data_IF_909179482362
#
_entry.id   IF_909179482362
#
_cell.length_a   1.000
_cell.length_b   1.000
_cell.length_c   1.000
_cell.angle_alpha   90.00
_cell.angle_beta   90.00
_cell.angle_gamma   90.00
#
_symmetry.space_group_name_H-M   'P 1'
#
loop_
_entity.id
_entity.type
_entity.pdbx_description
1 polymer ?
#
# COMPACT_ATOMS: atom_id res chain seq x y z
N UNK A 1 2.31 15.63 -1.47
CA UNK A 1 1.10 15.73 -0.81
C UNK A 1 0.27 15.07 -1.11
N UNK A 2 -0.12 14.56 -2.49
CA UNK A 2 -0.97 13.83 -2.60
C UNK A 2 -0.73 12.02 -2.15
N UNK A 3 0.43 11.84 -1.78
CA UNK A 3 0.85 10.91 -1.96
C UNK A 3 0.42 10.41 -0.12
N UNK A 4 0.60 11.49 0.60
CA UNK A 4 0.10 11.07 2.05
C UNK A 4 -1.43 11.41 2.15
N UNK A 5 -2.17 11.95 1.74
CA UNK A 5 -3.70 11.76 1.42
C UNK A 5 -4.14 12.44 2.17
N UNK A 6 -3.90 13.61 3.12
CA UNK A 6 -4.71 14.32 4.13
C UNK A 6 -6.01 14.31 3.81
N UNK A 7 -6.79 14.20 5.01
CA UNK A 7 -8.30 14.09 5.01
C UNK A 7 -8.23 14.85 6.33
N UNK A 8 -9.42 15.83 6.49
CA UNK A 8 -9.72 16.40 7.68
C UNK A 8 -11.04 16.26 7.72
N UNK A 9 -11.71 15.53 8.91
CA UNK A 9 -12.74 15.30 9.44
C UNK A 9 -13.20 15.45 10.50
N UNK A 10 -14.25 14.63 11.32
CA UNK A 10 -14.59 14.75 12.49
C UNK A 10 -14.31 13.41 13.07
N UNK A 11 -14.21 13.18 14.12
CA UNK A 11 -14.47 11.80 15.32
C UNK A 11 -15.60 12.15 15.97
N UNK A 12 -16.15 11.35 15.81
CA UNK A 12 -17.76 11.75 16.31
C UNK A 12 -18.00 10.37 17.42
N UNK A 13 -18.37 10.51 18.54
CA UNK A 13 -18.93 9.71 19.31
C UNK A 13 -20.53 8.77 19.51
N UNK A 14 -20.69 7.58 19.14
CA UNK A 14 -22.10 7.02 19.11
C UNK A 14 -22.28 5.72 20.49
N UNK A 15 -23.43 6.08 20.94
CA UNK A 15 -23.55 5.45 22.17
C UNK A 15 -24.09 4.09 21.96
N UNK A 16 -23.93 2.95 22.58
CA UNK A 16 -24.38 1.53 22.21
C UNK A 16 -25.99 1.72 23.26
N UNK A 17 -27.47 1.50 22.24
CA UNK A 17 -28.47 1.63 22.86
C UNK A 17 -28.60 0.58 23.93
N UNK A 18 -28.67 1.03 25.28
CA UNK A 18 -29.13 0.64 26.88
C UNK A 18 -27.61 -0.15 27.36
N UNK A 19 -27.04 0.52 26.96
CA UNK A 19 -25.39 0.10 27.39
C UNK A 19 -24.80 1.40 27.85
N UNK A 20 -23.29 1.67 28.86
CA UNK A 20 -22.89 2.62 29.15
C UNK A 20 -21.93 2.79 27.67
N UNK A 21 -21.78 1.80 27.37
CA UNK A 21 -21.08 1.51 26.04
C UNK A 21 -20.91 3.02 24.71
N UNK A 22 -20.37 3.35 24.43
CA UNK A 22 -19.98 4.09 23.31
C UNK A 22 -18.60 4.14 22.81
N UNK A 23 -18.82 4.27 21.25
CA UNK A 23 -17.68 4.06 20.04
C UNK A 23 -18.03 5.31 19.48
N UNK A 24 -16.21 5.30 18.61
CA UNK A 24 -16.31 6.55 18.18
C UNK A 24 -15.74 6.04 16.25
N UNK A 25 -16.67 7.16 15.38
CA UNK A 25 -16.22 7.00 14.47
C UNK A 25 -15.21 8.08 13.43
N UNK A 26 -15.06 8.15 12.13
CA UNK A 26 -13.98 8.90 11.49
C UNK A 26 -14.82 9.30 10.39
N UNK A 27 -15.62 10.52 9.99
CA UNK A 27 -16.33 10.78 8.63
C UNK A 27 -15.47 12.33 8.46
N UNK A 28 -15.12 12.68 7.04
CA UNK A 28 -14.95 13.54 6.05
C UNK A 28 -16.08 14.42 5.82
N UNK A 29 -17.40 13.06 5.41
CA UNK A 29 -18.86 13.54 5.32
C UNK A 29 -19.27 14.04 6.95
N UNK A 30 -19.21 15.24 7.73
CA UNK A 30 -19.83 15.49 8.80
C UNK A 30 -21.20 16.36 8.90
N UNK A 31 -21.40 16.68 7.26
CA UNK A 31 -22.44 16.98 7.05
C UNK A 31 -23.68 15.75 6.71
N UNK A 32 -23.73 14.79 6.62
CA UNK A 32 -24.23 13.43 6.07
C UNK A 32 -24.92 12.96 7.68
N UNK A 33 -24.71 13.43 8.59
CA UNK A 33 -24.59 12.34 10.27
C UNK A 33 -26.20 12.23 10.41
N UNK A 34 -27.20 13.07 9.55
CA UNK A 34 -28.63 13.24 9.78
C UNK A 34 -29.14 11.87 8.95
N UNK A 35 -28.44 11.99 7.73
CA UNK A 35 -28.74 10.34 7.31
C UNK A 35 -27.86 9.18 7.01
N UNK A 36 -27.54 8.86 8.30
CA UNK A 36 -27.00 7.71 9.04
C UNK A 36 -28.26 6.54 9.59
N UNK A 37 -28.00 5.43 8.84
CA UNK A 37 -29.36 4.43 8.93
C UNK A 37 -28.53 3.03 9.43
N UNK A 38 -27.37 3.14 9.58
CA UNK A 38 -26.70 2.14 9.71
C UNK A 38 -25.35 2.13 10.41
N UNK A 39 -24.40 1.48 11.36
CA UNK A 39 -22.96 1.34 11.54
C UNK A 39 -22.53 0.16 11.18
N UNK A 40 -21.47 0.17 10.52
CA UNK A 40 -20.59 -0.96 10.43
C UNK A 40 -19.03 -0.86 10.70
N UNK A 41 -18.99 -2.31 11.39
CA UNK A 41 -17.54 -2.70 12.25
C UNK A 41 -16.73 -3.33 10.97
N UNK A 42 -15.30 -3.41 10.69
CA UNK A 42 -14.25 -3.96 10.42
C UNK A 42 -14.21 -5.50 11.40
N UNK A 43 -14.91 -6.62 10.60
CA UNK A 43 -14.08 -7.82 11.17
C UNK A 43 -13.15 -8.08 11.90
N UNK A 44 -12.05 -7.03 11.99
CA UNK A 44 -11.03 -7.41 13.02
C UNK A 44 -11.21 -6.37 14.15
N UNK A 45 -12.27 -5.40 14.17
CA UNK A 45 -12.18 -4.53 15.33
C UNK A 45 -12.68 -5.36 16.67
N UNK A 46 -11.72 -4.55 17.71
CA UNK A 46 -11.98 -5.25 19.30
C UNK A 46 -13.70 -5.22 19.55
N UNK A 47 -14.31 -4.31 18.93
CA UNK A 47 -15.37 -3.64 19.30
C UNK A 47 -16.62 -5.26 18.82
N UNK A 48 -16.05 -5.65 17.87
CA UNK A 48 -17.21 -7.30 17.62
C UNK A 48 -17.75 -7.95 18.28
N UNK A 49 -16.26 -8.84 19.22
CA UNK A 49 -16.97 -8.94 20.35
C UNK A 49 -17.52 -8.10 21.55
N UNK A 50 -17.66 -6.93 21.74
CA UNK A 50 -18.21 -6.59 22.47
C UNK A 50 -19.63 -6.04 22.64
N UNK A 51 -20.10 -5.85 21.04
CA UNK A 51 -21.25 -5.22 20.31
C UNK A 51 -22.04 -7.10 19.98
N UNK A 52 -21.59 -7.80 19.54
CA UNK A 52 -21.76 -8.83 19.46
C UNK A 52 -22.86 -9.42 20.79
N UNK A 53 -24.55 -9.53 19.95
CA UNK A 53 -25.20 -10.33 21.28
C UNK A 53 -25.19 -11.56 21.16
N UNK A 54 -25.39 -12.61 22.34
CA UNK A 54 -25.62 -13.68 22.77
C UNK A 54 -26.27 -14.36 21.36
N UNK A 55 -27.58 -14.01 21.11
CA UNK A 55 -28.37 -14.08 19.95
C UNK A 55 -27.91 -14.27 18.96
N UNK A 56 -26.80 -13.28 18.62
CA UNK A 56 -26.09 -13.65 17.15
C UNK A 56 -24.70 -13.88 17.01
N UNK A 57 -24.40 -14.59 18.34
CA UNK A 57 -23.05 -14.61 18.31
C UNK A 57 -22.26 -15.76 17.24
N UNK A 58 -22.82 -17.26 17.16
CA UNK A 58 -22.91 -18.06 16.43
C UNK A 58 -22.77 -17.70 14.93
N UNK A 59 -23.46 -16.78 14.17
CA UNK A 59 -23.69 -15.80 12.93
C UNK A 59 -22.08 -15.24 12.74
N UNK A 60 -22.24 -14.65 13.37
CA UNK A 60 -21.42 -13.50 13.88
C UNK A 60 -19.97 -14.30 13.60
N UNK A 61 -19.40 -15.17 14.19
CA UNK A 61 -18.52 -16.00 14.73
C UNK A 61 -18.58 -16.58 12.96
N UNK A 62 -19.38 -17.62 12.55
CA UNK A 62 -19.17 -17.81 11.13
C UNK A 62 -19.24 -17.32 9.94
N UNK A 63 -19.30 -15.90 10.11
CA UNK A 63 -19.01 -14.69 9.12
C UNK A 63 -17.24 -14.28 9.76
N UNK A 64 -17.26 -14.15 10.47
CA UNK A 64 -15.57 -14.09 10.86
C UNK A 64 -14.52 -15.13 10.61
N UNK A 65 -14.84 -16.77 10.92
CA UNK A 65 -13.91 -17.29 10.13
C UNK A 65 -13.94 -17.49 8.67
N UNK A 66 -15.31 -17.00 7.90
CA UNK A 66 -15.08 -16.77 6.49
C UNK A 66 -13.86 -15.83 5.82
N UNK A 67 -14.15 -14.99 6.85
CA UNK A 67 -13.63 -13.68 6.25
C UNK A 67 -12.07 -13.59 6.90
N UNK A 68 -11.82 -14.02 7.47
CA UNK A 68 -10.04 -14.45 8.06
C UNK A 68 -9.81 -15.09 7.07
N UNK A 69 -10.00 -15.69 6.13
CA UNK A 69 -9.12 -16.50 5.18
C UNK A 69 -8.87 -16.00 3.90
N UNK A 70 -9.86 -14.15 4.03
CA UNK A 70 -9.53 -13.81 2.68
C UNK A 70 -8.27 -12.37 3.56
N UNK A 71 -7.19 -12.07 2.39
CA UNK A 71 -6.72 -10.93 2.66
C UNK A 71 -7.21 -9.70 1.88
N UNK A 72 -6.83 -8.19 2.90
CA UNK A 72 -7.26 -7.33 2.78
C UNK A 72 -7.08 -6.86 1.11
N UNK A 73 -6.42 -7.06 -0.12
CA UNK A 73 -6.61 -7.36 -1.44
C UNK A 73 -7.54 -7.60 -2.03
N UNK A 74 -8.10 -8.87 -1.52
CA UNK A 74 -9.48 -10.11 -2.33
C UNK A 74 -10.37 -9.17 -1.82
N UNK A 75 -10.38 -8.63 -0.45
CA UNK A 75 -11.79 -7.82 0.13
C UNK A 75 -11.71 -6.72 -0.71
N UNK A 76 -10.56 -5.52 -0.89
CA UNK A 76 -10.93 -4.38 -1.62
C UNK A 76 -11.24 -4.68 -2.98
N UNK A 77 -10.92 -6.17 -3.88
CA UNK A 77 -11.11 -6.51 -5.28
C UNK A 77 -12.31 -7.03 -5.23
N UNK A 78 -13.29 -7.37 -4.32
CA UNK A 78 -14.51 -8.08 -4.38
C UNK A 78 -15.55 -7.41 -4.03
N UNK A 79 -16.69 -7.01 -4.97
CA UNK A 79 -17.74 -6.36 -5.29
C UNK A 79 -18.69 -7.10 -4.63
N UNK A 80 -18.85 -8.23 -4.03
CA UNK A 80 -20.14 -8.92 -3.36
C UNK A 80 -20.15 -8.04 -2.08
N UNK A 81 -21.41 -8.17 -1.81
CA UNK A 81 -22.06 -7.29 -0.61
C UNK A 81 -22.00 -8.48 0.18
N UNK A 82 -21.21 -8.68 1.32
CA UNK A 82 -21.52 -9.25 2.66
C UNK A 82 -21.56 -8.39 4.38
N UNK A 83 -22.46 -9.31 5.15
CA UNK A 83 -22.37 -8.79 5.96
C UNK A 83 -23.13 -9.40 7.48
N UNK A 84 -22.93 -9.41 8.94
CA UNK A 84 -23.90 -10.15 9.84
C UNK A 84 -24.14 -8.85 10.30
N UNK A 85 -25.43 -9.12 10.93
CA UNK A 85 -26.03 -8.04 12.47
C UNK A 85 -25.73 -8.57 13.86
N UNK A 86 -24.77 -7.58 14.38
CA UNK A 86 -24.18 -7.68 15.33
C UNK A 86 -25.40 -8.12 16.59
N UNK A 87 -26.31 -7.64 16.35
CA UNK A 87 -28.04 -7.51 17.21
C UNK A 87 -28.01 -6.03 18.27
N UNK A 88 -26.59 -5.51 18.32
CA UNK A 88 -26.54 -4.37 18.78
C UNK A 88 -27.00 -2.88 18.03
N UNK A 89 -27.24 -1.79 18.54
CA UNK A 89 -27.78 -0.72 17.91
C UNK A 89 -27.04 0.13 18.34
N UNK A 90 -26.59 1.27 17.93
CA UNK A 90 -26.12 2.74 18.41
C UNK A 90 -27.15 3.31 17.64
N UNK A 91 -26.58 4.93 18.99
CA UNK A 91 -27.75 6.00 19.17
C UNK A 91 -27.15 7.09 18.14
N UNK A 92 -28.14 7.50 17.28
CA UNK A 92 -27.37 8.84 16.31
C UNK A 92 -27.44 10.24 16.98
N UNK A 93 -26.36 10.63 17.28
CA UNK A 93 -26.28 11.96 18.55
C UNK A 93 -26.84 12.85 17.61
N UNK A 94 -27.26 13.40 16.57
CA UNK A 94 -27.68 14.49 15.69
C UNK A 94 -29.61 14.32 16.03
N UNK A 95 -30.00 12.83 15.59
CA UNK A 95 -31.43 12.49 15.16
C UNK A 95 -32.23 11.80 16.91
N UNK A 96 -31.05 11.09 17.92
CA UNK A 96 -31.44 10.26 18.60
C UNK A 96 -32.08 9.06 18.45
N UNK A 97 -31.81 8.72 16.58
CA UNK A 97 -32.58 7.80 16.64
C UNK A 97 -31.85 5.88 16.90
N UNK A 98 -32.27 5.12 16.65
CA UNK A 98 -31.42 3.58 16.91
C UNK A 98 -31.14 3.13 16.18
N UNK A 99 -29.84 3.14 15.22
CA UNK A 99 -29.59 2.31 14.30
C UNK A 99 -28.52 1.02 14.46
N UNK A 100 -29.04 0.04 13.82
CA UNK A 100 -28.15 -1.05 13.42
C UNK A 100 -27.05 -1.05 13.19
N UNK A 101 -26.10 -2.31 14.46
CA UNK A 101 -24.72 -2.43 14.06
C UNK A 101 -24.38 -3.26 13.64
N UNK A 102 -24.10 -3.42 12.33
CA UNK A 102 -23.43 -4.70 11.30
C UNK A 102 -22.00 -4.53 11.44
N UNK A 103 -21.76 -6.00 10.84
CA UNK A 103 -19.92 -6.32 10.70
C UNK A 103 -19.77 -6.40 9.25
N UNK A 104 -19.16 -6.24 8.31
CA UNK A 104 -19.17 -5.88 7.49
C UNK A 104 -17.50 -6.27 6.68
N UNK A 105 -17.24 -6.74 5.81
CA UNK A 105 -15.91 -6.98 5.34
C UNK A 105 -15.30 -5.90 4.50
N UNK A 106 -16.25 -5.36 3.76
CA UNK A 106 -15.85 -4.07 3.11
C UNK A 106 -15.24 -2.25 3.93
N UNK A 107 -15.57 -2.94 5.25
CA UNK A 107 -14.71 -2.09 6.48
C UNK A 107 -12.98 -2.48 6.72
N UNK A 108 -12.45 -1.80 6.71
CA UNK A 108 -10.88 -2.25 7.09
C UNK A 108 -10.61 -1.36 8.32
N UNK A 109 -9.98 -2.26 8.96
CA UNK A 109 -9.42 -1.91 10.73
C UNK A 109 -8.29 -1.00 10.42
N UNK A 110 -7.63 -0.79 9.93
CA UNK A 110 -6.84 -0.05 9.40
C UNK A 110 -6.69 1.16 9.18
N UNK A 111 -8.18 1.53 8.65
CA UNK A 111 -8.50 2.83 7.88
C UNK A 111 -9.81 3.71 9.41
N UNK A 112 -8.64 4.57 9.81
CA UNK A 112 -9.99 5.05 11.19
C UNK A 112 -10.12 3.92 12.23
N UNK A 113 -11.07 4.32 12.95
CA UNK A 113 -11.63 3.69 14.25
C UNK A 113 -11.45 2.34 13.81
N UNK A 114 -11.72 1.83 12.54
CA UNK A 114 -12.48 0.14 12.50
C UNK A 114 -13.93 0.03 12.18
N UNK A 115 -14.30 0.93 12.92
CA UNK A 115 -16.13 1.70 12.41
C UNK A 115 -16.13 2.63 11.75
N UNK A 116 -17.21 2.34 10.52
CA UNK A 116 -17.98 3.45 10.16
C UNK A 116 -19.55 3.63 10.51
N UNK A 117 -19.75 5.04 9.91
CA UNK A 117 -21.17 5.57 9.86
C UNK A 117 -21.63 5.10 8.63
N UNK A 118 -23.04 4.48 8.15
CA UNK A 118 -22.99 4.40 6.51
C UNK A 118 -24.37 5.60 6.41
N UNK A 119 -24.20 6.19 5.03
CA UNK A 119 -25.32 6.87 4.82
C UNK A 119 -25.13 6.24 3.40
N UNK A 120 -26.42 5.82 2.97
CA UNK A 120 -26.49 5.17 1.91
C UNK A 120 -26.63 5.95 0.44
N UNK A 121 -27.58 6.90 1.09
CA UNK A 121 -28.14 8.26 -0.32
C UNK A 121 -26.89 8.81 -1.20
N UNK A 122 -25.53 8.71 0.12
CA UNK A 122 -24.02 9.51 -0.70
C UNK A 122 -22.97 9.10 -0.76
N UNK A 123 -23.03 7.36 -0.70
CA UNK A 123 -22.17 6.16 -0.52
C UNK A 123 -22.09 5.08 -1.44
N UNK A 124 -21.66 5.01 -2.26
CA UNK A 124 -22.11 3.69 -3.43
C UNK A 124 -21.70 2.19 -3.15
N UNK A 125 -21.02 1.84 -2.20
CA UNK A 125 -20.84 0.24 -0.68
C UNK A 125 -22.20 0.56 0.36
N UNK A 126 -22.31 2.04 1.02
CA UNK A 126 -23.09 1.56 1.86
C UNK A 126 -25.00 1.76 0.96
N UNK A 127 -24.84 2.12 -0.31
CA UNK A 127 -25.99 1.96 -1.08
C UNK A 127 -26.12 0.64 -1.18
N UNK A 128 -25.24 -0.39 -2.04
CA UNK A 128 -25.52 -1.70 -2.41
C UNK A 128 -25.47 -2.32 -0.58
N UNK A 129 -25.27 -2.09 0.13
CA UNK A 129 -25.21 -2.91 1.34
C UNK A 129 -26.56 -2.64 1.86
N UNK A 130 -26.81 -1.64 2.10
CA UNK A 130 -28.43 -0.80 2.15
C UNK A 130 -29.56 -1.80 1.54
N UNK A 131 -29.56 -1.60 0.32
CA UNK A 131 -30.09 -2.16 -0.65
C UNK A 131 -30.22 -3.68 -0.70
N UNK A 132 -28.90 -4.36 -0.11
CA UNK A 132 -29.09 -5.78 0.08
C UNK A 132 -29.69 -6.31 1.00
N UNK A 133 -28.99 -5.81 2.01
CA UNK A 133 -30.29 -5.92 3.63
C UNK A 133 -31.47 -5.19 3.46
N UNK A 134 -32.07 -4.40 2.69
CA UNK A 134 -33.37 -3.97 3.13
C UNK A 134 -33.23 -2.65 4.15
N UNK A 135 -32.18 -2.18 4.26
CA UNK A 135 -31.76 -0.63 5.25
C UNK A 135 -32.41 0.20 4.59
N UNK A 136 -32.87 1.52 5.79
CA UNK A 136 -33.85 2.99 5.19
C UNK A 136 -32.63 3.45 3.89
N UNK A 137 -32.28 4.26 2.84
CA UNK A 137 -32.28 5.08 2.52
C UNK A 137 -32.45 6.64 2.51
N UNK A 138 -31.64 7.52 3.06
CA UNK A 138 -32.29 8.85 3.58
C UNK A 138 -31.37 10.04 2.40
N UNK A 139 -32.21 10.66 1.83
CA UNK A 139 -31.16 11.66 0.77
C UNK A 139 -31.44 12.80 1.52
N UNK A 140 -30.07 13.33 1.44
CA UNK A 140 -29.62 15.06 2.14
C UNK A 140 -29.38 16.01 1.46
N UNK A 141 -29.41 15.55 -0.09
CA UNK A 141 -29.20 16.74 -0.74
C UNK A 141 -30.44 17.02 -1.24
N UNK A 142 -30.54 18.48 -1.91
CA UNK A 142 -32.21 18.78 -3.15
C UNK A 142 -31.86 18.56 -3.91
N UNK A 143 -32.87 17.42 -4.62
CA UNK A 143 -33.04 17.00 -6.26
C UNK A 143 -32.53 15.66 -6.73
N UNK A 144 -31.78 15.29 -5.76
CA UNK A 144 -31.24 14.33 -5.86
C UNK A 144 -31.91 12.60 -5.54
N UNK A 145 -31.90 11.97 -7.08
CA UNK A 145 -32.81 10.57 -7.11
C UNK A 145 -31.85 9.49 -6.72
N UNK A 146 -32.19 8.67 -5.42
CA UNK A 146 -31.45 7.68 -5.01
C UNK A 146 -32.14 6.35 -5.24
N UNK A 147 -33.15 6.02 -5.92
CA UNK A 147 -33.70 5.17 -6.29
C UNK A 147 -33.20 4.15 -6.68
N UNK A 148 -32.60 4.13 -8.04
CA UNK A 148 -31.65 3.49 -8.72
C UNK A 148 -30.02 3.11 -8.39
N UNK A 149 -29.49 4.37 -7.66
CA UNK A 149 -27.85 4.61 -7.55
C UNK A 149 -27.77 5.89 -6.40
N UNK A 150 -26.45 5.57 -5.41
CA UNK A 150 -26.28 6.82 -4.47
C UNK A 150 -26.13 7.96 -5.04
N UNK A 151 -26.09 9.25 -4.57
CA UNK A 151 -25.35 10.38 -4.91
C UNK A 151 -24.66 10.75 -4.50
N UNK A 152 -23.29 10.42 -4.73
CA UNK A 152 -21.88 10.99 -4.20
C UNK A 152 -21.15 11.97 -4.54
N UNK A 153 -22.23 13.35 -4.87
CA UNK A 153 -21.70 14.50 -5.54
C UNK A 153 -21.29 14.99 -4.09
N UNK A 154 -19.88 15.70 -4.48
CA UNK A 154 -19.39 16.64 -3.04
C UNK A 154 -20.05 18.16 -3.51
N UNK A 155 -21.21 18.03 -3.95
CA UNK A 155 -21.73 20.02 -4.35
C UNK A 155 -23.32 19.73 -4.21
N UNK A 156 -23.86 20.82 -3.64
CA UNK A 156 -25.28 20.56 -3.74
C UNK A 156 -25.96 21.06 -2.57
N UNK A 157 -26.87 21.56 -2.45
CA UNK A 157 -27.70 22.09 -1.10
C UNK A 157 -28.18 20.91 -0.16
N UNK A 158 -28.08 20.77 1.11
CA UNK A 158 -28.26 20.06 2.29
C UNK A 158 -29.79 20.22 2.46
N UNK A 159 -30.58 19.10 2.25
CA UNK A 159 -31.82 18.77 2.89
C UNK A 159 -32.00 17.96 4.25
N UNK A 160 -33.40 17.86 4.67
CA UNK A 160 -33.74 16.50 5.82
C UNK A 160 -32.67 16.77 6.78
N UNK A 161 -31.47 17.75 7.07
CA UNK A 161 -30.80 17.35 8.24
C UNK A 161 -30.98 19.03 9.40
N UNK A 162 -32.52 18.80 9.84
CA UNK A 162 -33.21 17.56 10.74
C UNK A 162 -34.55 17.54 8.99
N UNK A 163 -34.89 16.32 9.23
CA UNK A 163 -36.09 15.75 8.60
C UNK A 163 -36.99 16.85 9.18
N UNK A 164 -37.92 17.62 7.76
CA UNK A 164 -38.99 18.05 8.33
C UNK A 164 -40.31 17.96 8.46
N UNK A 165 -40.68 18.79 9.94
CA UNK A 165 -41.69 17.53 10.90
C UNK A 165 -41.19 16.78 11.57
N UNK A 166 -39.57 16.40 11.90
CA UNK A 166 -39.14 15.73 13.20
C UNK A 166 -39.26 16.76 14.35
N UNK A 167 -39.07 15.72 15.19
CA UNK A 167 -39.12 16.57 16.62
C UNK A 167 -37.66 16.26 16.55
N UNK A 168 -36.42 18.25 16.40
CA UNK A 168 -35.34 18.58 17.04
C UNK A 168 -34.93 17.65 18.52
N UNK A 169 -33.96 16.40 17.72
CA UNK A 169 -33.39 16.04 18.92
C UNK A 169 -31.68 16.84 19.03
N UNK A 170 -31.71 17.67 18.82
CA UNK A 170 -30.38 18.66 18.63
C UNK A 170 -30.75 20.00 17.98
N UNK A 171 -30.19 21.08 18.43
CA UNK A 171 -30.41 22.25 17.83
C UNK A 171 -30.02 22.95 16.40
N UNK A 172 -28.62 21.69 16.03
CA UNK A 172 -28.51 21.85 14.64
C UNK A 172 -29.31 21.64 13.38
N UNK A 173 -29.08 22.72 12.61
CA UNK A 173 -29.96 22.95 11.34
C UNK A 173 -28.69 23.20 10.19
N UNK A 174 -29.06 22.49 8.90
CA UNK A 174 -28.15 22.70 7.81
C UNK A 174 -28.49 22.64 6.75
N UNK A 175 -30.30 22.24 6.90
CA UNK A 175 -31.00 22.37 5.17
C UNK A 175 -30.71 23.88 4.72
N UNK A 176 -30.65 23.78 3.52
CA UNK A 176 -30.45 25.10 2.60
C UNK A 176 -29.27 25.28 2.78
N UNK A 177 -28.31 25.04 3.64
CA UNK A 177 -26.75 25.42 3.29
C UNK A 177 -26.10 24.32 1.88
N UNK A 178 -24.62 24.95 1.85
CA UNK A 178 -24.00 24.19 1.12
C UNK A 178 -23.49 23.25 1.53
N UNK A 179 -23.04 21.98 0.75
CA UNK A 179 -22.69 20.60 1.63
C UNK A 179 -20.93 21.23 2.14
N UNK A 180 -19.91 22.17 1.61
CA UNK A 180 -18.93 22.41 1.69
C UNK A 180 -19.15 23.33 3.44
N UNK A 181 -20.77 24.43 3.26
CA UNK A 181 -21.01 25.31 4.90
C UNK A 181 -21.58 24.29 5.71
N UNK A 182 -22.05 23.16 5.33
CA UNK A 182 -22.35 22.03 5.99
C UNK A 182 -21.78 21.08 7.23
N UNK A 183 -20.76 21.13 6.25
CA UNK A 183 -19.39 20.23 6.99
C UNK A 183 -18.57 21.29 7.81
N UNK A 184 -18.53 22.77 7.57
CA UNK A 184 -18.02 23.32 8.34
C UNK A 184 -18.41 23.34 9.66
N UNK A 185 -20.01 23.68 9.82
CA UNK A 185 -20.98 23.81 10.85
C UNK A 185 -20.97 22.59 11.58
N UNK A 186 -20.65 21.88 11.02
CA UNK A 186 -21.22 20.67 11.80
C UNK A 186 -19.83 20.31 12.64
N UNK A 187 -18.70 20.54 12.07
CA UNK A 187 -17.39 20.23 12.80
C UNK A 187 -17.48 21.28 13.80
N UNK A 188 -17.99 22.15 14.05
CA UNK A 188 -17.91 23.15 15.16
C UNK A 188 -18.69 22.87 15.99
N UNK A 189 -19.94 22.15 15.43
CA UNK A 189 -20.86 21.59 16.58
C UNK A 189 -20.39 20.57 17.09
N UNK A 190 -19.65 19.64 16.44
CA UNK A 190 -19.10 18.22 17.28
C UNK A 190 -18.32 18.84 18.83
N UNK A 191 -17.42 19.98 18.25
CA UNK A 191 -16.46 20.25 19.22
C UNK A 191 -16.95 20.98 20.37
N UNK A 192 -18.23 22.04 19.74
CA UNK A 192 -18.82 23.06 21.04
C UNK A 192 -19.43 21.80 21.76
N UNK A 193 -20.24 20.77 21.16
CA UNK A 193 -21.48 20.37 21.94
C UNK A 193 -20.40 18.47 22.73
N UNK A 194 -19.10 18.72 22.15
CA UNK A 194 -18.30 17.41 23.45
C UNK A 194 -19.00 16.13 22.69
N UNK A 195 -19.41 16.09 21.65
CA UNK A 195 -19.71 15.05 20.74
C UNK A 195 -18.60 14.69 20.16
N UNK A 196 -17.59 14.76 20.02
CA UNK A 196 -16.33 14.17 19.33
C UNK A 196 -15.07 15.53 19.17
N UNK A 197 -14.15 15.37 18.06
CA UNK A 197 -13.36 16.09 17.87
C UNK A 197 -12.73 16.58 16.53
N UNK A 198 -12.20 17.93 15.95
CA UNK A 198 -11.96 17.71 14.78
C UNK A 198 -10.42 16.87 14.43
N UNK A 199 -10.65 16.19 13.29
CA UNK A 199 -9.14 15.45 13.47
C UNK A 199 -8.75 15.31 11.93
N UNK A 200 -7.25 15.87 11.67
CA UNK A 200 -6.66 15.26 10.58
C UNK A 200 -6.17 13.95 10.33
N UNK A 201 -7.12 12.93 9.18
CA UNK A 201 -5.95 11.89 9.02
C UNK A 201 -5.25 12.06 8.07
N UNK A 202 -3.63 11.02 8.10
CA UNK A 202 -3.17 10.72 6.91
C UNK A 202 -3.66 9.09 5.97
N UNK A 203 -3.41 9.50 4.60
CA UNK A 203 -3.94 7.82 4.07
C UNK A 203 -2.14 7.08 4.49
N UNK A 204 -1.93 7.53 4.88
CA UNK A 204 0.07 6.75 5.12
C UNK A 204 -1.08 5.23 5.63
N UNK A 205 -0.08 3.98 4.65
CA UNK A 205 -0.09 2.70 5.17
C UNK A 205 1.08 2.37 6.66
N UNK A 206 1.08 1.50 7.26
CA UNK A 206 1.63 1.53 8.15
C UNK A 206 3.15 0.76 7.40
N UNK A 207 4.50 1.41 7.09
CA UNK A 207 5.92 0.52 6.95
C UNK A 207 6.14 -0.21 7.64
N UNK A 208 6.36 -1.71 7.66
CA UNK A 208 6.63 -2.61 8.21
C UNK A 208 8.47 -2.58 7.97
N UNK A 209 9.14 -2.14 9.36
CA UNK A 209 10.32 -2.13 9.02
C UNK A 209 11.56 -3.48 9.16
N UNK A 210 10.45 -4.87 8.69
CA UNK A 210 11.40 -6.26 8.66
C UNK A 210 10.50 -6.48 7.27
N UNK A 211 11.73 -8.00 7.46
CA UNK A 211 11.34 -9.08 6.16
C UNK A 211 11.82 -10.34 6.63
N UNK A 212 10.58 -11.08 6.16
CA UNK A 212 10.85 -12.29 6.49
C UNK A 212 11.69 -12.98 4.91
N UNK A 213 13.09 -12.32 5.34
CA UNK A 213 14.04 -13.22 4.30
C UNK A 213 15.29 -13.11 4.91
N UNK A 214 16.17 -13.97 4.20
CA UNK A 214 17.59 -14.27 4.62
C UNK A 214 19.40 -13.06 4.27
N UNK A 215 18.70 -12.35 3.25
CA UNK A 215 19.45 -11.34 2.29
C UNK A 215 18.71 -10.42 2.78
N UNK A 216 19.42 -9.49 3.90
CA UNK A 216 19.35 -8.15 4.57
C UNK A 216 20.02 -8.17 5.64
N UNK A 217 20.10 -6.44 6.19
CA UNK A 217 20.78 -6.63 7.32
C UNK A 217 20.27 -7.42 8.66
N UNK A 218 20.48 -7.93 9.63
CA UNK A 218 19.93 -8.37 10.77
C UNK A 218 19.58 -7.44 11.67
N UNK A 219 18.37 -7.72 12.60
CA UNK A 219 18.44 -6.32 13.47
C UNK A 219 19.32 -7.27 15.06
N UNK A 220 19.86 -6.17 15.37
CA UNK A 220 21.04 -6.13 16.57
C UNK A 220 20.03 -6.64 17.87
N UNK A 221 18.98 -7.43 18.19
CA UNK A 221 17.79 -7.47 18.92
C UNK A 221 17.86 -9.35 19.59
N UNK A 222 17.75 -9.54 20.27
CA UNK A 222 16.96 -10.44 20.81
C UNK A 222 15.83 -10.37 22.11
N UNK A 223 15.09 -11.33 22.31
CA UNK A 223 13.74 -11.10 23.15
C UNK A 223 13.83 -11.95 24.08
N UNK A 224 13.62 -10.86 25.33
CA UNK A 224 13.43 -11.42 26.65
C UNK A 224 11.68 -11.71 27.22
N UNK A 225 11.25 -12.48 27.64
CA UNK A 225 9.59 -12.58 27.73
C UNK A 225 8.89 -11.94 27.03
N UNK A 226 9.38 -12.57 25.73
CA UNK A 226 8.38 -11.83 24.32
C UNK A 226 9.00 -10.19 24.16
N UNK A 227 9.39 -9.26 25.42
CA UNK A 227 10.10 -8.06 24.79
C UNK A 227 11.59 -8.52 24.21
N UNK A 228 11.41 -7.19 23.25
CA UNK A 228 13.22 -6.87 22.53
C UNK A 228 13.64 -6.07 23.10
N UNK A 229 15.07 -6.65 23.06
CA UNK A 229 16.38 -5.80 23.88
C UNK A 229 17.00 -5.54 22.67
N UNK A 230 18.23 -4.29 22.74
CA UNK A 230 19.16 -4.19 22.13
C UNK A 230 20.49 -5.05 22.46
N UNK A 231 21.21 -5.41 21.30
CA UNK A 231 22.57 -5.98 21.96
C UNK A 231 23.30 -4.62 21.82
N UNK A 232 24.56 -4.76 22.57
CA UNK A 232 25.30 -3.64 23.16
C UNK A 232 26.19 -3.14 21.80
N UNK A 233 26.40 -2.11 21.39
CA UNK A 233 27.09 -1.38 20.20
C UNK A 233 28.19 -1.78 19.96
N UNK A 234 28.93 -2.16 21.00
CA UNK A 234 30.02 -2.74 21.16
C UNK A 234 30.65 -3.69 20.66
N UNK A 235 29.32 -4.78 20.77
CA UNK A 235 29.50 -6.41 19.52
C UNK A 235 28.49 -6.15 18.79
N UNK A 236 28.37 -5.26 18.09
CA UNK A 236 28.01 -5.50 16.52
C UNK A 236 29.79 -4.86 15.56
N UNK A 237 29.44 -5.27 14.33
CA UNK A 237 28.39 -5.87 14.02
C UNK A 237 27.96 -7.31 13.81
N UNK A 238 26.60 -7.58 14.09
CA UNK A 238 25.63 -8.85 14.24
C UNK A 238 25.65 -9.54 12.57
N UNK A 239 26.33 -10.30 12.36
CA UNK A 239 26.73 -11.36 10.94
C UNK A 239 25.50 -12.03 10.39
N UNK A 240 25.20 -12.45 9.72
CA UNK A 240 23.95 -13.36 9.14
C UNK A 240 24.48 -15.20 9.30
N UNK A 241 24.11 -15.41 10.33
CA UNK A 241 24.67 -17.38 10.15
C UNK A 241 24.49 -18.03 8.66
N UNK A 242 25.27 -18.86 8.89
CA UNK A 242 25.15 -19.70 7.93
C UNK A 242 23.69 -20.84 7.96
N UNK A 243 22.97 -21.28 7.10
CA UNK A 243 21.61 -21.89 6.47
C UNK A 243 22.18 -22.77 5.41
N UNK A 244 21.56 -23.62 5.59
CA UNK A 244 21.18 -24.78 4.76
C UNK A 244 19.90 -24.48 3.76
N UNK A 245 18.98 -23.91 3.90
CA UNK A 245 17.95 -23.32 3.22
C UNK A 245 17.51 -21.80 3.48
N UNK A 246 17.29 -21.65 2.01
CA UNK A 246 16.71 -19.87 2.20
C UNK A 246 15.37 -19.37 2.10
N UNK A 247 14.36 -20.60 2.46
CA UNK A 247 13.26 -20.96 2.14
C UNK A 247 12.47 -20.60 3.90
N UNK A 248 11.33 -20.23 3.87
CA UNK A 248 10.73 -20.21 5.16
C UNK A 248 10.39 -21.89 5.71
N UNK A 249 10.74 -21.70 7.11
CA UNK A 249 10.82 -23.03 7.80
C UNK A 249 9.16 -23.78 7.37
N UNK A 250 8.89 -25.13 8.05
CA UNK A 250 7.72 -25.70 8.22
C UNK A 250 6.27 -25.11 8.75
N UNK A 251 7.05 -24.12 9.66
CA UNK A 251 6.26 -23.42 10.76
C UNK A 251 5.73 -22.50 10.69
N UNK A 252 6.44 -21.89 9.23
CA UNK A 252 6.28 -20.66 8.52
C UNK A 252 6.99 -19.18 9.04
N UNK A 253 8.17 -19.91 9.90
CA UNK A 253 9.24 -19.08 10.50
C UNK A 253 10.43 -18.54 9.10
N UNK A 254 10.18 -17.16 9.23
CA UNK A 254 11.42 -16.85 8.58
C UNK A 254 12.87 -17.49 8.19
N UNK A 255 13.25 -17.43 7.34
CA UNK A 255 14.55 -18.18 6.65
C UNK A 255 15.57 -18.49 7.77
N UNK A 256 16.02 -17.47 8.73
CA UNK A 256 16.93 -17.39 10.07
C UNK A 256 16.69 -18.73 11.02
N UNK A 257 15.34 -19.14 10.91
CA UNK A 257 14.72 -20.05 11.68
C UNK A 257 14.91 -21.44 11.87
N UNK A 258 15.99 -21.48 10.56
CA UNK A 258 16.87 -22.58 9.85
C UNK A 258 18.13 -22.63 10.49
N UNK A 259 18.86 -21.60 11.54
CA UNK A 259 19.92 -21.43 12.05
C UNK A 259 19.90 -22.34 13.06
N UNK A 260 20.84 -22.92 13.14
CA UNK A 260 21.19 -23.34 14.43
C UNK A 260 22.25 -22.94 15.78
N UNK A 261 22.64 -21.70 15.01
CA UNK A 261 23.36 -20.80 15.95
C UNK A 261 23.08 -19.22 15.20
N UNK A 262 22.02 -19.49 16.09
CA UNK A 262 21.18 -17.62 16.55
C UNK A 262 20.12 -17.65 17.30
N UNK A 263 21.22 -17.67 18.60
CA UNK A 263 20.92 -16.96 19.92
C UNK A 263 21.69 -16.28 20.60
N UNK A 264 21.92 -15.50 21.38
CA UNK A 264 22.52 -14.09 22.40
C UNK A 264 22.42 -14.36 23.33
N UNK A 265 23.97 -14.81 23.98
CA UNK A 265 24.23 -14.85 25.44
C UNK A 265 24.77 -13.55 25.93
N UNK A 266 24.06 -12.88 26.64
CA UNK A 266 23.89 -11.58 27.42
C UNK A 266 25.24 -11.39 27.96
N UNK A 267 25.72 -12.53 28.67
CA UNK A 267 26.48 -12.62 29.74
C UNK A 267 28.13 -12.71 29.13
N UNK A 268 28.19 -13.74 28.01
CA UNK A 268 29.54 -13.34 27.12
C UNK A 268 29.46 -12.69 26.12
N UNK A 269 28.16 -12.34 25.89
CA UNK A 269 27.89 -10.72 24.55
C UNK A 269 28.61 -11.74 23.55
N UNK A 270 27.98 -12.66 22.89
CA UNK A 270 28.19 -13.74 21.59
C UNK A 270 27.47 -14.19 21.16
N UNK A 271 26.95 -14.56 19.71
CA UNK A 271 25.83 -15.72 19.42
C UNK A 271 26.41 -17.22 19.44
N UNK A 272 25.77 -17.95 19.89
CA UNK A 272 25.53 -18.96 20.42
C UNK A 272 24.58 -20.16 20.08
N UNK A 273 24.77 -21.24 20.26
CA UNK A 273 23.98 -22.68 19.60
C UNK A 273 21.90 -22.26 20.14
N UNK A 274 21.85 -22.49 19.63
CA UNK A 274 19.70 -22.01 19.74
C UNK A 274 19.53 -23.17 21.11
N UNK A 275 20.31 -24.42 21.27
CA UNK A 275 20.22 -25.41 22.31
C UNK A 275 20.48 -24.76 23.47
N UNK A 276 21.16 -23.30 23.70
CA UNK A 276 21.63 -23.14 24.86
C UNK A 276 20.47 -22.01 25.40
N UNK A 277 19.47 -21.80 24.65
CA UNK A 277 18.45 -21.16 25.10
C UNK A 277 17.97 -21.53 26.76
N UNK A 278 18.16 -20.43 27.52
CA UNK A 278 17.29 -21.05 29.12
C UNK A 278 16.49 -19.64 29.33
N UNK A 279 16.52 -18.69 28.36
CA UNK A 279 15.66 -17.68 28.67
C UNK A 279 15.84 -16.80 29.55
N UNK A 280 17.22 -16.94 30.63
CA UNK A 280 17.39 -16.23 31.54
C UNK A 280 18.92 -15.45 31.05
N UNK A 281 19.80 -16.55 30.60
CA UNK A 281 21.33 -15.80 30.46
C UNK A 281 21.43 -15.84 28.52
N UNK A 282 20.57 -16.76 28.07
CA UNK A 282 20.89 -17.12 26.42
C UNK A 282 19.33 -16.75 26.37
N UNK A 283 19.20 -15.83 25.02
CA UNK A 283 18.11 -15.44 24.13
C UNK A 283 17.81 -15.71 23.17
N UNK A 284 16.50 -16.00 22.65
CA UNK A 284 16.71 -16.00 20.67
C UNK A 284 16.98 -14.64 20.34
N UNK A 285 17.40 -14.87 19.33
CA UNK A 285 17.33 -12.95 18.45
C UNK A 285 16.45 -13.33 17.52
N UNK A 286 16.28 -11.93 17.10
CA UNK A 286 15.08 -11.69 15.88
C UNK A 286 15.53 -12.25 14.24
N UNK A 287 14.58 -12.77 13.97
CA UNK A 287 14.49 -13.88 12.63
C UNK A 287 14.24 -13.16 11.60
N UNK A 288 13.82 -12.44 11.39
CA UNK A 288 13.36 -11.03 10.43
C UNK A 288 15.17 -10.14 9.94
N UNK A 289 14.72 -10.31 8.85
CA UNK A 289 15.99 -9.25 8.49
C UNK A 289 15.31 -7.77 8.30
N UNK A 290 16.64 -6.56 8.07
CA UNK A 290 15.99 -5.48 7.46
C UNK A 290 15.28 -5.68 6.05
N UNK A 291 14.92 -3.96 6.08
CA UNK A 291 14.37 -4.02 4.31
C UNK A 291 15.50 -3.74 3.32
N UNK A 292 15.63 -3.93 2.12
CA UNK A 292 16.98 -4.01 1.49
C UNK A 292 17.10 -2.58 1.45
N UNK A 293 16.33 -1.37 1.27
CA UNK A 293 15.88 -0.17 1.42
C UNK A 293 16.94 0.48 3.00
N UNK A 294 17.43 -0.50 3.72
CA UNK A 294 17.92 0.29 5.15
C UNK A 294 19.44 0.59 4.50
N UNK A 295 20.28 -0.12 4.16
CA UNK A 295 21.26 0.74 3.56
C UNK A 295 21.52 1.26 2.50
N UNK A 296 20.48 1.05 1.17
CA UNK A 296 20.42 1.99 0.30
C UNK A 296 19.80 3.50 0.52
N UNK A 297 19.63 3.89 1.52
CA UNK A 297 18.42 5.30 2.16
C UNK A 297 19.68 6.02 2.13
N UNK A 298 20.40 5.27 2.62
CA UNK A 298 21.72 6.50 3.58
C UNK A 298 23.33 6.29 2.37
N UNK A 299 23.53 5.30 1.05
CA UNK A 299 24.56 5.12 0.75
C UNK A 299 25.40 6.23 0.25
N UNK A 300 24.69 7.39 0.16
CA UNK A 300 25.46 8.88 -0.23
C UNK A 300 26.41 9.41 0.88
N UNK A 301 25.66 9.03 1.91
CA UNK A 301 26.81 9.65 3.27
C UNK A 301 27.84 8.43 3.56
N UNK A 302 27.34 7.12 3.49
CA UNK A 302 28.57 6.31 3.12
C UNK A 302 29.64 6.41 2.25
N UNK A 303 29.34 6.83 1.13
CA UNK A 303 30.12 7.23 -0.13
C UNK A 303 31.32 8.44 0.45
N UNK A 304 30.64 9.57 0.87
CA UNK A 304 31.59 10.51 1.26
C UNK A 304 32.95 9.90 2.57
N UNK A 305 32.37 9.32 2.83
CA UNK A 305 33.68 8.35 3.99
C UNK A 305 33.37 7.03 4.12
N UNK A 306 34.21 6.57 3.25
CA UNK A 306 33.81 4.96 2.99
C UNK A 306 34.88 4.22 3.61
N UNK A 307 35.87 4.23 4.18
CA UNK A 307 37.08 3.61 4.82
C UNK A 307 36.70 4.07 6.40
N UNK A 308 35.81 4.63 6.59
CA UNK A 308 35.44 4.74 8.18
C UNK A 308 34.62 3.60 8.81
N UNK A 309 35.44 3.42 9.54
CA UNK A 309 34.91 1.67 10.88
C UNK A 309 34.73 2.07 12.15
N UNK A 310 34.21 3.69 12.27
CA UNK A 310 33.46 3.95 13.52
C UNK A 310 32.19 4.65 13.40
N UNK A 311 32.17 5.30 12.60
CA UNK A 311 30.56 6.37 12.18
C UNK A 311 30.24 5.59 10.49
N UNK A 312 29.15 5.79 9.88
CA UNK A 312 28.45 6.30 9.09
C UNK A 312 29.25 6.69 7.92
N UNK A 313 29.36 8.20 8.22
CA UNK A 313 30.09 9.14 8.34
C UNK A 313 30.74 10.15 8.90
N UNK A 314 32.26 10.50 8.98
CA UNK A 314 33.10 11.37 9.49
C UNK A 314 31.76 12.90 9.74
N UNK A 315 32.11 13.44 11.14
CA UNK A 315 31.77 15.12 11.03
C UNK A 315 32.83 15.83 10.09
N UNK A 316 33.80 15.55 9.84
CA UNK A 316 34.90 16.17 8.97
C UNK A 316 34.30 16.14 7.58
N UNK A 317 34.04 15.12 7.08
CA UNK A 317 33.42 14.59 5.88
C UNK A 317 32.08 14.99 5.58
N UNK A 318 31.18 14.90 6.08
CA UNK A 318 30.05 15.96 6.11
C UNK A 318 29.64 17.04 6.15
N UNK A 319 30.78 17.79 6.83
CA UNK A 319 30.66 19.10 6.69
C UNK A 319 31.75 19.58 5.32
N UNK A 320 32.15 18.68 4.80
CA UNK A 320 33.18 18.94 3.73
C UNK A 320 32.15 18.94 2.07
N UNK A 321 31.51 18.01 2.23
CA UNK A 321 30.54 17.47 1.16
C UNK A 321 28.97 17.90 1.40
N UNK A 322 29.02 17.75 2.43
CA UNK A 322 27.26 17.99 2.55
C UNK A 322 26.15 17.56 2.07
N UNK A 323 25.23 18.53 1.46
CA UNK A 323 23.81 17.40 0.92
C UNK A 323 24.73 17.03 -0.98
N UNK A 324 24.71 16.22 -1.39
CA UNK A 324 24.44 16.32 -2.90
C UNK A 324 24.08 17.05 -3.86
N UNK A 325 24.85 17.88 -4.67
CA UNK A 325 24.53 18.84 -5.53
C UNK A 325 23.83 18.21 -6.62
N UNK A 326 24.27 17.61 -6.68
CA UNK A 326 23.55 16.67 -8.48
C UNK A 326 22.94 15.35 -8.43
N UNK A 327 21.98 14.92 -8.27
CA UNK A 327 21.17 13.48 -7.77
C UNK A 327 20.56 12.93 -9.44
N UNK A 328 20.78 12.19 -9.83
CA UNK A 328 20.67 11.50 -11.42
C UNK A 328 19.95 9.93 -11.08
N UNK A 329 18.55 10.14 -11.51
CA UNK A 329 17.56 8.88 -11.40
C UNK A 329 16.72 8.96 -12.25
N UNK A 330 15.84 7.78 -12.29
CA UNK A 330 14.58 7.49 -13.03
C UNK A 330 13.48 7.92 -12.54
N UNK A 331 12.32 7.79 -13.05
CA UNK A 331 11.09 8.12 -12.43
C UNK A 331 10.36 6.65 -11.84
N UNK A 332 10.45 6.15 -11.76
CA UNK A 332 10.82 4.82 -10.83
C UNK A 332 11.28 4.74 -9.97
N UNK A 333 12.00 5.34 -9.14
CA UNK A 333 12.65 5.89 -8.01
C UNK A 333 11.56 6.96 -6.63
N UNK A 334 10.82 8.03 -7.59
CA UNK A 334 10.17 8.81 -6.74
C UNK A 334 8.85 8.00 -5.99
N UNK A 335 8.64 7.15 -6.24
CA UNK A 335 7.55 6.01 -5.08
C UNK A 335 8.53 5.23 -4.05
N UNK A 336 9.79 4.97 -4.23
CA UNK A 336 11.01 4.43 -3.33
C UNK A 336 11.63 5.15 -2.90
N UNK A 337 13.00 4.65 -3.51
CA UNK A 337 14.42 5.48 -2.95
C UNK A 337 14.26 7.25 -2.78
N UNK A 338 13.65 7.41 -3.52
CA UNK A 338 13.86 9.29 -3.29
C UNK A 338 12.82 9.66 -2.11
N UNK A 339 11.82 8.70 -1.51
CA UNK A 339 11.33 9.13 -0.12
C UNK A 339 11.90 8.24 0.76
N UNK A 340 12.61 7.04 0.72
CA UNK A 340 13.21 6.85 1.79
C UNK A 340 14.37 7.24 2.26
N UNK A 341 15.07 8.00 1.29
CA UNK A 341 16.42 8.50 1.23
C UNK A 341 16.08 9.72 1.69
N UNK A 342 15.33 10.51 1.43
CA UNK A 342 14.62 11.77 2.04
C UNK A 342 14.11 11.82 3.99
N UNK A 343 13.33 10.76 4.00
CA UNK A 343 12.80 10.39 5.32
C UNK A 343 14.01 10.17 6.24
N UNK A 344 15.01 8.89 5.88
CA UNK A 344 16.21 8.61 6.11
C UNK A 344 17.10 9.92 6.66
N UNK A 345 17.13 10.87 5.88
CA UNK A 345 18.17 11.60 5.68
C UNK A 345 17.62 12.78 7.13
N UNK A 346 16.23 13.17 6.43
CA UNK A 346 15.62 13.79 8.20
C UNK A 346 15.79 12.96 8.96
N UNK A 347 15.94 11.67 9.66
CA UNK A 347 16.28 10.83 10.58
C UNK A 347 17.01 10.99 11.14
N UNK A 348 17.91 10.80 10.73
CA UNK A 348 19.70 10.59 10.57
C UNK A 348 19.95 13.06 10.97
N UNK A 349 19.10 13.53 10.35
CA UNK A 349 19.50 14.92 10.86
C UNK A 349 18.95 14.89 12.65
N UNK A 350 17.65 14.47 12.54
CA UNK A 350 16.89 14.72 13.96
C UNK A 350 17.90 14.36 15.19
N UNK A 351 19.18 13.38 14.80
CA UNK A 351 19.71 12.42 15.62
C UNK A 351 21.16 13.42 15.91
N UNK A 352 21.60 14.49 14.86
CA UNK A 352 22.49 14.49 14.30
C UNK A 352 24.28 14.02 14.10
N UNK A 353 23.45 12.74 13.36
CA UNK A 353 24.79 11.99 12.07
C UNK A 353 24.13 12.94 11.10
N UNK A 354 23.46 13.54 10.51
CA UNK A 354 23.88 14.60 9.38
C UNK A 354 23.61 15.98 9.54
N UNK A 355 24.38 16.88 9.01
CA UNK A 355 24.22 18.46 9.01
C UNK A 355 23.20 18.70 8.14
N UNK A 356 22.89 17.98 7.54
CA UNK A 356 21.68 18.49 6.12
C UNK A 356 20.34 18.05 6.54
N UNK A 357 19.20 18.65 6.30
CA UNK A 357 17.95 18.17 6.52
C UNK A 357 17.33 17.11 5.36
N UNK A 358 17.87 18.28 4.11
CA UNK A 358 17.55 17.39 2.98
C UNK A 358 19.11 16.53 2.05
N UNK A 359 18.68 15.46 1.29
CA UNK A 359 20.26 14.66 0.84
C UNK A 359 20.51 15.24 0.36
N UNK A 360 19.96 15.61 -1.39
CA UNK A 360 19.96 16.09 -2.49
C UNK A 360 19.26 17.96 -2.61
N UNK A 361 20.29 18.43 -3.44
CA UNK A 361 20.17 19.68 -3.63
C UNK A 361 19.32 20.15 -5.12
N UNK A 362 19.63 19.45 -5.78
CA UNK A 362 18.95 19.06 -7.83
C UNK A 362 18.78 17.72 -7.81
N UNK A 363 17.86 18.00 -8.34
CA UNK A 363 17.28 16.05 -9.00
C UNK A 363 17.19 16.33 -10.39
N UNK A 364 17.76 15.32 -11.04
CA UNK A 364 17.52 15.20 -12.73
C UNK A 364 17.24 14.09 -12.67
N UNK A 365 15.99 13.79 -13.50
CA UNK A 365 15.20 12.49 -13.84
C UNK A 365 15.08 13.17 -15.42
N UNK A 366 16.12 11.89 -15.50
CA UNK A 366 16.03 12.15 -17.37
C UNK A 366 15.30 11.31 -18.11
N UNK A 367 14.12 10.73 -17.05
CA UNK A 367 12.92 9.77 -17.93
C UNK A 367 13.52 8.05 -18.22
N UNK A 368 12.30 7.56 -18.67
CA UNK A 368 13.18 6.16 -19.25
C UNK A 368 13.79 6.08 -20.21
N UNK A 369 14.56 5.16 -19.91
CA UNK A 369 15.82 4.74 -20.82
C UNK A 369 14.76 4.33 -22.72
N UNK A 370 14.77 4.79 -23.84
CA UNK A 370 14.08 3.48 -24.66
C UNK A 370 15.56 2.83 -25.78
N UNK A 371 14.89 2.01 -25.58
CA UNK A 371 15.42 0.70 -27.05
C UNK A 371 14.62 0.69 -27.65
N UNK A 372 15.69 0.98 -29.20
CA UNK A 372 14.71 0.89 -30.76
C UNK A 372 14.43 -1.00 -30.74
N UNK A 373 13.39 -1.38 -31.24
CA UNK A 373 13.29 -2.88 -31.51
C UNK A 373 13.15 -2.86 -33.31
N UNK A 374 13.11 -3.73 -33.58
CA UNK A 374 13.57 -4.54 -35.09
C UNK A 374 12.44 -5.60 -35.17
N UNK A 375 11.59 -5.61 -36.11
CA UNK A 375 10.52 -6.74 -36.43
C UNK A 375 10.67 -7.13 -37.93
N UNK A 376 10.74 -8.64 -37.67
CA UNK A 376 10.78 -9.28 -38.84
C UNK A 376 9.17 -9.44 -38.94
N UNK A 377 8.32 -9.79 -40.19
CA UNK A 377 7.13 -10.16 -40.32
C UNK A 377 6.41 -11.45 -40.99
N UNK A 378 6.56 -12.44 -40.12
CA UNK A 378 6.06 -13.85 -40.70
C UNK A 378 4.46 -14.07 -41.42
N UNK A 379 4.49 -14.58 -42.34
CA UNK A 379 3.41 -14.76 -43.06
C UNK A 379 2.78 -16.08 -41.97
N UNK A 380 1.77 -16.08 -41.62
CA UNK A 380 1.22 -16.95 -40.55
C UNK A 380 0.84 -18.12 -41.20
N UNK A 381 1.46 -19.23 -40.72
CA UNK A 381 1.43 -20.50 -40.93
C UNK A 381 2.02 -20.96 -42.17
N UNK A 382 3.57 -20.06 -42.06
CA UNK A 382 4.43 -20.33 -43.36
C UNK A 382 5.78 -19.90 -42.68
N UNK A 383 6.71 -20.94 -43.49
CA UNK A 383 7.76 -19.94 -43.30
C UNK A 383 8.38 -19.18 -43.79
N UNK A 384 7.78 -18.47 -44.58
CA UNK A 384 7.78 -16.87 -45.18
C UNK A 384 8.11 -15.52 -44.45
N UNK A 385 8.90 -14.76 -45.03
CA UNK A 385 8.83 -13.71 -44.34
C UNK A 385 8.72 -12.39 -44.99
N UNK A 386 7.79 -11.14 -44.99
CA UNK A 386 7.65 -10.36 -45.71
C UNK A 386 7.90 -9.05 -45.31
N UNK A 387 8.65 -8.30 -46.22
CA UNK A 387 9.05 -6.81 -45.80
C UNK A 387 7.96 -5.85 -45.24
N UNK A 388 8.24 -4.94 -44.64
CA UNK A 388 7.22 -3.88 -44.05
C UNK A 388 6.49 -3.61 -44.58
N UNK A 389 6.53 -2.94 -45.71
CA UNK A 389 5.64 -2.51 -46.64
C UNK A 389 4.53 -3.07 -47.53
N UNK A 390 4.85 -4.22 -47.74
CA UNK A 390 4.18 -5.76 -48.08
C UNK A 390 3.22 -6.18 -47.41
N UNK A 391 3.39 -6.13 -45.72
CA UNK A 391 2.71 -6.74 -44.89
C UNK A 391 1.14 -6.92 -44.62
N UNK A 392 0.83 -5.33 -44.89
CA UNK A 392 -0.97 -5.84 -45.33
C UNK A 392 -1.60 -6.30 -45.79
N UNK A 393 -0.77 -7.28 -47.37
CA UNK A 393 -1.49 -8.11 -48.15
C UNK A 393 -1.47 -9.62 -47.43
N UNK A 394 -0.73 -9.76 -46.29
CA UNK A 394 -0.51 -10.84 -45.53
C UNK A 394 -1.01 -10.99 -43.89
N UNK A 395 -1.54 -12.29 -43.48
CA UNK A 395 -1.35 -12.14 -42.22
C UNK A 395 -0.82 -12.59 -41.97
N UNK A 396 0.31 -11.50 -40.78
CA UNK A 396 1.69 -11.26 -40.37
C UNK A 396 1.64 -11.59 -39.07
N UNK A 397 2.74 -12.53 -38.56
CA UNK A 397 2.96 -12.42 -37.45
C UNK A 397 4.30 -11.53 -36.77
N UNK A 398 4.32 -10.62 -36.05
CA UNK A 398 5.72 -10.06 -36.05
C UNK A 398 6.74 -11.00 -34.78
N UNK A 399 8.03 -11.04 -35.27
CA UNK A 399 9.02 -11.41 -34.28
C UNK A 399 9.89 -10.37 -34.63
N UNK A 400 10.57 -10.39 -32.70
CA UNK A 400 11.84 -9.51 -32.82
C UNK A 400 12.85 -9.66 -33.39
N UNK A 401 13.53 -8.98 -33.99
CA UNK A 401 15.23 -9.19 -34.59
C UNK A 401 16.24 -8.78 -33.75
N UNK A 402 17.71 -9.05 -33.86
CA UNK A 402 18.73 -8.31 -33.35
C UNK A 402 18.62 -7.50 -34.08
N UNK A 403 19.20 -6.24 -33.53
CA UNK A 403 19.34 -4.48 -34.05
C UNK A 403 20.62 -4.41 -34.48
N UNK A 404 21.80 -5.32 -34.40
CA UNK A 404 23.46 -5.62 -34.90
C UNK A 404 23.14 -6.29 -36.30
N UNK A 405 21.94 -6.71 -36.79
CA UNK A 405 21.72 -7.63 -37.86
C UNK A 405 20.92 -6.62 -38.90
N UNK A 406 20.22 -5.53 -38.63
CA UNK A 406 19.53 -4.55 -39.26
C UNK A 406 20.27 -3.44 -39.29
N UNK A 407 20.44 -2.74 -40.53
CA UNK A 407 21.25 -1.04 -40.46
C UNK A 407 20.24 -0.57 -41.30
N UNK A 408 20.12 0.62 -41.32
CA UNK A 408 19.26 1.45 -41.64
C UNK A 408 17.34 0.89 -42.65
N UNK A 409 16.74 0.16 -40.83
CA UNK A 409 16.02 -1.20 -41.84
C UNK A 409 15.81 -1.41 -42.58
N UNK A 410 16.99 -2.24 -42.97
CA UNK A 410 17.35 -3.15 -43.61
C UNK A 410 17.36 -4.37 -43.17
N UNK A 411 17.23 -5.70 -43.47
CA UNK A 411 17.44 -6.64 -42.67
C UNK A 411 18.92 -7.43 -43.50
N UNK A 412 19.66 -7.91 -42.65
CA UNK A 412 20.75 -8.64 -43.60
C UNK A 412 20.36 -10.54 -43.50
N UNK A 413 19.57 -10.73 -44.45
CA UNK A 413 18.88 -12.18 -44.15
C UNK A 413 20.01 -13.36 -44.05
N UNK A 414 21.08 -12.96 -45.16
CA UNK A 414 22.02 -14.24 -44.39
C UNK A 414 22.33 -14.18 -42.79
N UNK A 415 22.60 -12.73 -42.14
CA UNK A 415 22.81 -13.05 -40.87
C UNK A 415 21.36 -13.59 -40.29
N UNK A 416 20.47 -12.89 -40.43
CA UNK A 416 19.45 -13.25 -39.45
C UNK A 416 19.26 -15.18 -39.75
N UNK A 417 19.60 -15.43 -41.07
CA UNK A 417 19.57 -17.17 -40.80
C UNK A 417 20.23 -17.66 -40.12
N UNK A 418 21.58 -16.91 -39.81
CA UNK A 418 22.57 -17.48 -39.17
C UNK A 418 22.77 -17.68 -37.83
N UNK A 419 21.75 -16.30 -36.97
CA UNK A 419 20.94 -16.12 -36.06
C UNK A 419 19.69 -16.72 -35.47
N UNK A 420 19.45 -17.33 -36.28
CA UNK A 420 17.85 -17.92 -36.43
C UNK A 420 18.17 -19.24 -37.20
N UNK A 421 18.91 -20.20 -36.69
CA UNK A 421 18.85 -21.44 -37.40
C UNK A 421 17.35 -22.14 -37.86
N UNK A 422 16.54 -22.07 -37.65
CA UNK A 422 15.25 -22.40 -37.72
C UNK A 422 14.12 -22.29 -38.85
N UNK A 423 14.84 -21.29 -39.52
CA UNK A 423 14.47 -19.88 -40.31
C UNK A 423 15.74 -20.67 -41.28
N UNK A 424 16.85 -21.18 -41.76
CA UNK A 424 17.77 -21.29 -42.64
C UNK A 424 16.85 -21.48 -44.08
N UNK A 425 15.88 -22.73 -44.01
CA UNK A 425 15.10 -22.25 -44.97
C UNK A 425 13.64 -21.01 -45.48
N UNK A 426 13.51 -20.35 -44.85
CA UNK A 426 12.72 -19.18 -44.83
C UNK A 426 13.11 -18.68 -46.26
N UNK A 427 11.63 -18.64 -47.13
CA UNK A 427 11.43 -17.37 -47.76
C UNK A 427 11.55 -15.96 -47.84
N UNK A 428 11.84 -14.87 -48.22
CA UNK A 428 11.96 -13.74 -48.06
C UNK A 428 11.06 -12.67 -49.22
N UNK A 429 9.93 -12.22 -48.72
CA UNK A 429 9.39 -11.45 -50.06
C UNK A 429 9.89 -10.00 -49.50
N UNK A 430 10.73 -9.77 -50.44
CA UNK A 430 11.63 -8.52 -50.31
C UNK A 430 10.86 -7.05 -51.36
N UNK A 431 11.11 -6.02 -50.96
CA UNK A 431 10.66 -5.13 -52.01
C UNK A 431 12.08 -4.26 -52.48
N UNK A 432 11.94 -4.39 -53.43
CA UNK A 432 12.96 -3.78 -54.75
C UNK A 432 14.61 -4.09 -54.17
N UNK A 433 14.66 -5.70 -54.26
CA UNK A 433 15.58 -6.43 -53.08
C UNK A 433 16.23 -6.49 -52.55
N UNK A 434 15.35 -5.63 -51.43
CA UNK A 434 15.64 -5.48 -49.87
C UNK A 434 14.60 -6.10 -49.04
N UNK A 435 14.45 -6.62 -47.55
CA UNK A 435 14.01 -6.77 -46.63
C UNK A 435 13.93 -5.29 -45.58
N UNK A 436 12.58 -4.63 -45.64
CA UNK A 436 12.85 -3.75 -44.81
C UNK A 436 11.90 -4.32 -43.52
N UNK A 437 12.61 -3.70 -42.24
CA UNK A 437 12.24 -4.29 -41.44
C UNK A 437 10.96 -3.07 -40.74
N UNK A 438 9.80 -3.56 -39.81
CA UNK A 438 9.33 -2.93 -38.51
C UNK A 438 10.09 -2.44 -38.01
N UNK A 439 10.00 -0.94 -36.92
CA UNK A 439 10.36 -0.67 -35.67
C UNK A 439 9.49 -0.10 -34.82
N UNK A 440 9.93 -0.35 -33.70
CA UNK A 440 9.00 0.72 -32.57
C UNK A 440 10.33 0.84 -31.41
N UNK A 441 9.76 2.15 -30.84
CA UNK A 441 10.84 2.23 -29.90
C UNK A 441 9.81 1.94 -28.49
N UNK A 442 10.54 1.10 -27.60
CA UNK A 442 10.30 0.76 -26.11
C UNK A 442 10.76 1.31 -25.37
N UNK A 443 10.01 1.14 -23.85
CA UNK A 443 10.64 1.96 -22.86
C UNK A 443 11.26 0.96 -22.33
N UNK A 444 13.07 0.74 -21.94
CA UNK A 444 13.60 -0.29 -21.23
C UNK A 444 13.42 -0.01 -19.71
N UNK A 445 12.79 -0.64 -19.03
CA UNK A 445 12.72 -0.66 -17.62
C UNK A 445 14.57 -0.95 -17.58
N UNK A 446 14.77 -0.76 -15.95
CA UNK A 446 16.22 -1.21 -15.87
C UNK A 446 16.80 -2.25 -15.44
N UNK A 447 15.63 -3.46 -15.38
CA UNK A 447 15.43 -4.36 -14.78
C UNK A 447 15.68 -5.51 -16.52
N UNK A 448 15.34 -4.66 -17.32
CA UNK A 448 15.73 -5.44 -19.11
C UNK A 448 17.70 -5.18 -19.19
N UNK A 449 18.04 -4.41 -18.68
CA UNK A 449 19.31 -3.78 -19.40
C UNK A 449 19.99 -4.71 -18.56
N UNK A 450 19.76 -5.06 -16.97
CA UNK A 450 20.91 -5.82 -16.41
C UNK A 450 21.20 -7.25 -16.64
N UNK A 451 19.71 -7.99 -17.53
CA UNK A 451 19.76 -9.40 -17.95
C UNK A 451 19.63 -9.55 -18.86
N UNK A 452 21.39 -10.02 -19.92
CA UNK A 452 20.77 -10.20 -21.30
C UNK A 452 20.12 -11.44 -21.30
N UNK A 453 19.22 -11.23 -22.31
CA UNK A 453 17.89 -12.25 -22.66
C UNK A 453 18.74 -13.55 -22.35
N UNK A 454 18.41 -14.20 -21.72
CA UNK A 454 18.62 -15.78 -21.80
C UNK A 454 17.57 -16.07 -22.42
N UNK A 455 17.43 -16.67 -23.60
CA UNK A 455 16.39 -16.95 -24.25
C UNK A 455 16.58 -18.21 -25.05
#
# INVERSE_FOLDING_TARGET
RNWIGRSEGAEVRFKVKDSDLEFTIFTTRADTMFGVTFMVLAPESELVSVLTTEAQKAEVEAYLDRTKKRTERERIADRRVTGVFSGSYAVNPFTGESVPVWISDYVLAGYGTGAIMAVPAHDSRDYAFAKHFNLPIVPLVEGCDVSEESFDAKEGIVCNSPKAGATPYCDLNLNGLTIKEAIAITKKYVKEHQLGRVKVNYRLRDAIFSRQRYWGEPFPVYYKDGMPYMIDESKLPLELPEVDKFLPTETGEPPLGHATKWAWDVVKGEVVENSKIDNVTVFPLELNTMPGFAGSSAYYLRYMDPHNDQALVSEKADHYWQNVDLYVGGTEHATGHLIYSRFWNKFLHDLGVSIKEEPFQKLVNQGMIQGRSNFVYRIKDTNTFVSLNLKDQYETTPLHVDVNIVSNDILDVEAFKAWRPEYNDAEFILEDGKYICGWAVEKLSLIHISEPTRH
#
